data_IF_694465931232
#
_entry.id   IF_694465931232
#
_cell.length_a   1.000
_cell.length_b   1.000
_cell.length_c   1.000
_cell.angle_alpha   90.00
_cell.angle_beta   90.00
_cell.angle_gamma   90.00
#
_symmetry.space_group_name_H-M   'P 1'
#
loop_
_entity.id
_entity.type
_entity.pdbx_description
1 polymer ?
#
# COMPACT_ATOMS: atom_id res chain seq x y z
N UNK A 1 -43.58 -65.82 -8.27
CA UNK A 1 -43.22 -64.92 -9.46
C UNK A 1 -42.27 -63.18 -8.56
N UNK A 2 -41.07 -63.50 -8.82
CA UNK A 2 -40.30 -62.40 -8.37
C UNK A 2 -40.16 -61.78 -9.09
N UNK A 3 -40.78 -60.05 -8.76
CA UNK A 3 -40.65 -58.65 -8.91
C UNK A 3 -39.23 -58.39 -8.73
N UNK A 4 -38.17 -58.17 -9.51
CA UNK A 4 -36.90 -57.38 -9.78
C UNK A 4 -37.31 -55.89 -9.58
N UNK A 5 -37.08 -55.28 -8.07
CA UNK A 5 -37.13 -53.77 -8.31
C UNK A 5 -35.63 -53.16 -8.90
N UNK A 6 -35.32 -52.69 -10.04
CA UNK A 6 -34.22 -52.07 -10.39
C UNK A 6 -33.95 -50.87 -9.78
N UNK A 7 -33.15 -50.98 -8.72
CA UNK A 7 -32.72 -49.61 -8.58
C UNK A 7 -31.73 -48.94 -8.79
N UNK A 8 -32.40 -47.54 -9.27
CA UNK A 8 -31.54 -46.95 -10.83
C UNK A 8 -30.98 -45.98 -9.70
N UNK A 9 -29.05 -46.49 -9.89
CA UNK A 9 -28.57 -45.69 -9.11
C UNK A 9 -28.47 -43.45 -9.67
N UNK A 10 -28.72 -42.95 -8.51
CA UNK A 10 -28.78 -41.57 -8.84
C UNK A 10 -27.41 -41.13 -8.96
N UNK A 11 -26.75 -40.94 -10.11
CA UNK A 11 -25.76 -40.39 -10.41
C UNK A 11 -25.67 -38.49 -9.77
N UNK A 12 -25.04 -38.73 -8.88
CA UNK A 12 -25.02 -36.87 -8.35
C UNK A 12 -24.09 -36.69 -8.99
N UNK A 13 -24.04 -35.75 -10.04
CA UNK A 13 -22.82 -35.29 -10.54
C UNK A 13 -22.60 -34.28 -9.75
N UNK A 14 -21.70 -34.17 -8.60
CA UNK A 14 -21.44 -32.90 -8.20
C UNK A 14 -20.47 -32.04 -8.92
N UNK A 15 -21.02 -30.80 -9.24
CA UNK A 15 -20.46 -30.14 -10.25
C UNK A 15 -19.68 -29.31 -9.63
N UNK A 16 -18.04 -29.23 -9.41
CA UNK A 16 -16.85 -28.23 -8.66
C UNK A 16 -17.41 -27.42 -9.32
N UNK A 17 -18.11 -26.28 -9.05
CA UNK A 17 -17.45 -24.85 -9.52
C UNK A 17 -16.59 -24.62 -8.71
N UNK A 18 -15.32 -24.65 -9.66
CA UNK A 18 -13.76 -23.97 -9.74
C UNK A 18 -13.92 -22.53 -9.43
N UNK A 19 -14.12 -22.28 -7.96
CA UNK A 19 -14.09 -20.82 -7.87
C UNK A 19 -12.88 -20.58 -8.09
N UNK A 20 -12.56 -19.77 -9.04
CA UNK A 20 -11.06 -18.52 -9.54
C UNK A 20 -10.95 -17.92 -8.36
N UNK A 21 -9.93 -18.81 -7.41
CA UNK A 21 -9.53 -18.24 -6.30
C UNK A 21 -8.39 -17.27 -7.14
N UNK A 22 -8.72 -16.11 -7.42
CA UNK A 22 -8.13 -14.72 -7.68
C UNK A 22 -6.84 -14.86 -6.23
N UNK A 23 -5.84 -15.88 -6.82
CA UNK A 23 -5.04 -15.72 -6.06
C UNK A 23 -3.97 -14.20 -5.63
N UNK A 24 -4.46 -13.93 -4.57
CA UNK A 24 -3.52 -12.72 -4.00
C UNK A 24 -2.10 -12.60 -4.27
N UNK A 25 -2.10 -11.56 -4.99
CA UNK A 25 -0.65 -11.47 -5.72
C UNK A 25 0.19 -11.19 -4.33
N UNK A 26 1.47 -12.30 -4.01
CA UNK A 26 1.88 -11.97 -3.36
C UNK A 26 2.99 -11.29 -3.39
N UNK A 27 1.93 -9.78 -2.71
CA UNK A 27 3.10 -8.76 -2.51
C UNK A 27 4.23 -9.01 -1.55
N UNK A 28 5.35 -9.24 -2.16
CA UNK A 28 6.91 -9.75 -0.97
C UNK A 28 6.15 -9.09 0.28
N UNK A 29 5.59 -9.56 1.28
CA UNK A 29 5.29 -9.46 2.52
C UNK A 29 6.56 -8.26 2.97
N UNK A 30 6.51 -7.38 3.32
CA UNK A 30 7.41 -6.87 4.36
C UNK A 30 7.60 -7.61 5.98
N UNK A 31 8.50 -7.87 5.88
CA UNK A 31 9.09 -8.96 7.43
C UNK A 31 8.04 -8.47 8.45
N UNK A 32 8.29 -6.69 8.42
CA UNK A 32 7.93 -6.08 9.76
C UNK A 32 6.07 -5.77 9.55
N UNK A 33 5.48 -6.02 8.46
CA UNK A 33 4.17 -5.69 7.71
C UNK A 33 3.85 -4.26 8.38
N UNK A 34 4.32 -3.13 7.11
CA UNK A 34 4.13 -1.79 7.21
C UNK A 34 2.97 -1.32 6.43
N UNK A 35 1.78 -0.72 7.02
CA UNK A 35 0.93 -0.04 6.05
C UNK A 35 1.01 1.19 6.28
N UNK A 36 1.37 1.76 5.48
CA UNK A 36 1.63 3.03 5.10
C UNK A 36 -0.20 3.92 4.86
N UNK A 37 -0.74 4.48 5.80
CA UNK A 37 -2.34 4.91 5.57
C UNK A 37 -1.96 6.65 5.44
N UNK A 38 -2.39 7.19 4.07
CA UNK A 38 -2.14 8.26 3.36
C UNK A 38 -3.73 8.51 2.61
N UNK A 39 -4.09 9.34 2.99
CA UNK A 39 -5.56 10.10 1.54
C UNK A 39 -4.93 10.59 0.86
N UNK A 40 -5.69 9.96 0.03
CA UNK A 40 -5.30 9.95 -1.73
C UNK A 40 -5.56 11.50 -1.94
N UNK A 41 -6.63 12.14 -1.28
CA UNK A 41 -6.83 13.68 -1.48
C UNK A 41 -7.18 14.41 -0.23
N UNK A 42 -7.00 15.28 0.37
CA UNK A 42 -7.19 16.72 1.22
C UNK A 42 -7.43 17.77 0.71
N UNK A 43 -8.08 18.48 1.64
CA UNK A 43 -8.26 19.92 1.56
C UNK A 43 -6.69 20.64 2.13
N UNK A 44 -6.52 21.94 1.70
CA UNK A 44 -5.26 22.54 2.38
C UNK A 44 -5.52 22.80 3.75
N UNK A 45 -4.49 22.67 4.48
CA UNK A 45 -4.38 22.93 5.99
C UNK A 45 -3.68 21.58 6.53
N UNK A 46 -4.11 21.30 7.77
CA UNK A 46 -3.71 20.17 8.71
C UNK A 46 -4.31 18.85 8.45
N UNK A 47 -3.47 18.01 8.18
CA UNK A 47 -4.20 16.11 7.76
C UNK A 47 -2.75 15.77 8.37
N UNK A 48 -3.65 14.47 9.05
CA UNK A 48 -3.27 13.29 9.48
C UNK A 48 -2.92 12.57 9.05
N UNK A 49 -1.25 11.93 9.24
CA UNK A 49 -0.77 10.84 7.83
C UNK A 49 -0.27 9.18 9.54
N UNK A 50 -0.66 8.73 9.32
CA UNK A 50 -0.17 7.08 9.80
C UNK A 50 0.40 6.41 9.20
N UNK A 51 1.05 5.35 9.94
CA UNK A 51 1.55 3.81 9.85
C UNK A 51 1.04 3.64 10.52
N UNK A 52 0.85 1.75 10.09
CA UNK A 52 0.77 -0.03 10.92
C UNK A 52 1.69 -0.24 10.76
N UNK A 53 2.40 -0.93 11.86
CA UNK A 53 3.28 -1.85 11.82
C UNK A 53 2.93 -3.17 12.91
N UNK A 54 3.70 -4.11 11.68
CA UNK A 54 2.79 -5.84 12.65
C UNK A 54 3.56 -5.83 13.63
N UNK A 55 4.36 -5.69 13.56
CA UNK A 55 6.01 -6.85 14.38
C UNK A 55 6.74 -5.16 14.90
N UNK A 56 6.09 -3.97 15.79
CA UNK A 56 6.54 -3.31 16.06
C UNK A 56 7.98 -3.23 17.26
N UNK A 57 7.69 -4.55 17.47
CA UNK A 57 8.95 -4.74 19.00
C UNK A 57 9.83 -4.93 17.97
N UNK A 58 10.62 -4.80 16.83
CA UNK A 58 11.69 -5.07 15.86
C UNK A 58 12.28 -3.64 15.43
N UNK A 59 11.08 -2.86 16.11
CA UNK A 59 11.29 -0.89 15.20
C UNK A 59 12.29 -0.75 16.26
N UNK A 60 13.28 -0.13 15.88
CA UNK A 60 14.19 0.63 16.33
C UNK A 60 14.18 2.42 16.25
N UNK A 61 13.30 2.67 15.13
CA UNK A 61 12.93 4.32 14.68
C UNK A 61 12.25 4.28 13.58
N UNK A 62 11.39 5.54 14.17
CA UNK A 62 10.64 5.52 12.78
C UNK A 62 9.75 7.13 12.27
N UNK A 63 9.77 7.46 11.13
CA UNK A 63 9.22 8.91 11.57
C UNK A 63 8.58 8.64 9.55
N UNK A 64 7.98 9.69 9.33
CA UNK A 64 7.16 10.01 8.38
C UNK A 64 8.06 11.19 7.35
N UNK A 65 8.35 11.12 5.93
CA UNK A 65 8.96 12.34 5.38
C UNK A 65 8.11 12.84 3.96
N UNK A 66 7.83 13.90 4.44
CA UNK A 66 7.13 14.49 3.61
C UNK A 66 7.88 14.90 2.14
N UNK A 67 7.55 15.23 0.75
CA UNK A 67 8.10 15.63 0.03
C UNK A 67 7.32 16.18 -1.01
N UNK A 68 7.48 18.00 -1.37
CA UNK A 68 6.29 18.50 -2.29
C UNK A 68 7.46 17.83 -3.81
N UNK A 69 6.23 17.35 -5.01
CA UNK A 69 6.61 16.87 -6.12
C UNK A 69 7.14 18.56 -6.79
N UNK A 70 6.61 19.82 -6.53
CA UNK A 70 7.45 20.50 -7.56
C UNK A 70 8.79 21.60 -6.95
N UNK A 71 9.32 20.98 -5.69
CA UNK A 71 10.50 21.41 -5.33
C UNK A 71 11.39 20.14 -4.61
N UNK A 72 11.28 19.64 -4.70
CA UNK A 72 11.76 18.23 -3.58
C UNK A 72 12.32 18.32 -2.86
N UNK A 73 11.88 18.85 -1.73
CA UNK A 73 12.41 19.51 -0.37
C UNK A 73 11.54 18.33 1.00
N UNK A 74 12.12 17.81 0.96
CA UNK A 74 11.77 16.62 2.28
C UNK A 74 11.57 17.26 3.33
N UNK A 75 10.90 17.10 4.22
CA UNK A 75 10.62 17.02 5.54
C UNK A 75 10.33 16.24 6.32
N UNK A 76 11.19 16.23 7.41
CA UNK A 76 11.24 15.03 8.11
C UNK A 76 9.60 15.15 9.83
N UNK A 77 9.23 14.39 9.78
CA UNK A 77 7.80 14.43 10.91
C UNK A 77 8.10 13.17 11.68
N UNK A 78 8.55 14.00 13.16
CA UNK A 78 8.20 11.98 14.14
C UNK A 78 6.97 12.03 14.59
N UNK A 79 6.91 10.45 14.39
CA UNK A 79 5.42 10.23 15.01
C UNK A 79 5.20 9.57 16.32
N UNK A 80 4.35 9.85 17.03
CA UNK A 80 3.68 9.61 17.95
C UNK A 80 3.01 8.50 18.30
N UNK A 81 2.83 7.15 18.66
CA UNK A 81 1.66 6.24 19.02
C UNK A 81 0.41 6.54 19.54
N UNK A 82 -0.23 5.69 18.96
CA UNK A 82 -1.92 6.38 19.23
C UNK A 82 -3.37 4.99 18.76
N UNK A 83 -3.54 4.40 19.41
CA UNK A 83 -4.17 3.28 19.37
C UNK A 83 -3.66 2.68 18.32
N UNK A 84 -2.44 1.72 18.16
CA UNK A 84 -1.59 1.18 17.38
C UNK A 84 -1.22 1.19 16.25
N UNK A 85 -1.14 3.36 16.23
CA UNK A 85 -1.07 3.28 14.63
C UNK A 85 0.43 4.55 15.30
N UNK A 86 0.98 4.68 13.89
CA UNK A 86 2.55 5.50 14.58
C UNK A 86 1.63 6.81 13.89
N UNK A 87 1.01 8.03 14.51
CA UNK A 87 0.78 9.23 13.73
C UNK A 87 1.58 10.63 13.87
N UNK A 88 1.68 11.58 13.01
CA UNK A 88 1.92 12.54 12.92
C UNK A 88 0.67 13.56 12.58
N UNK A 89 0.82 14.77 12.40
CA UNK A 89 0.21 15.85 11.91
C UNK A 89 1.01 17.10 11.11
N UNK A 90 0.31 16.96 10.25
CA UNK A 90 1.58 18.10 9.08
C UNK A 90 0.38 19.21 8.22
N UNK A 91 0.91 20.08 8.73
CA UNK A 91 0.32 21.18 7.61
C UNK A 91 0.48 21.28 6.33
N UNK A 92 0.17 21.73 5.18
CA UNK A 92 0.22 21.07 3.77
C UNK A 92 -0.29 22.38 3.02
N UNK A 93 0.36 22.87 1.79
CA UNK A 93 -0.40 24.26 1.45
C UNK A 93 -0.34 22.84 -0.10
N UNK A 94 -1.78 23.63 -1.33
CA UNK A 94 -1.96 22.93 -2.33
C UNK A 94 -0.59 22.39 -2.83
N UNK A 95 -0.96 21.41 -3.40
CA UNK A 95 0.38 20.33 -4.45
C UNK A 95 0.28 18.72 -4.18
N UNK A 96 1.11 18.32 -4.95
CA UNK A 96 1.21 17.07 -4.50
C UNK A 96 2.13 16.54 -4.20
N UNK A 97 2.52 15.13 -3.29
CA UNK A 97 2.88 15.18 -2.07
C UNK A 97 3.79 14.16 -2.09
N UNK A 98 4.79 13.41 -2.31
CA UNK A 98 5.45 12.11 -2.01
C UNK A 98 4.93 11.74 -0.38
N UNK A 99 4.64 10.82 0.03
CA UNK A 99 4.82 10.82 1.37
C UNK A 99 5.46 9.24 1.43
N UNK A 100 6.48 9.12 2.55
CA UNK A 100 7.40 8.02 2.77
C UNK A 100 6.87 7.70 4.37
N UNK A 101 6.24 6.36 4.95
CA UNK A 101 7.21 6.02 5.51
C UNK A 101 8.84 5.64 5.95
N UNK A 102 9.16 5.62 6.99
CA UNK A 102 10.20 5.27 7.11
C UNK A 102 10.21 4.56 8.61
N UNK A 103 11.01 3.33 8.28
CA UNK A 103 11.34 2.28 9.38
C UNK A 103 12.09 1.48 9.23
N UNK A 104 13.11 1.63 10.70
CA UNK A 104 14.43 1.07 10.66
C UNK A 104 14.43 -0.47 11.66
N UNK A 105 14.46 -1.25 11.67
CA UNK A 105 15.12 -2.63 12.04
C UNK A 105 16.50 -2.81 12.20
N UNK A 106 17.22 -2.09 13.18
CA UNK A 106 18.49 -2.06 13.15
C UNK A 106 19.26 -1.03 12.38
N UNK A 107 20.19 -1.92 11.02
CA UNK A 107 20.40 -1.53 9.60
C UNK A 107 19.46 -1.41 8.68
N UNK A 108 18.72 -2.30 8.51
CA UNK A 108 17.68 -2.48 7.76
C UNK A 108 16.50 -1.39 7.48
N UNK A 109 16.43 -0.58 6.84
CA UNK A 109 15.35 0.41 6.22
C UNK A 109 13.92 0.18 5.34
N UNK A 110 13.19 0.17 5.65
CA UNK A 110 11.78 0.24 4.83
C UNK A 110 10.93 1.69 4.65
N UNK A 111 10.82 1.70 3.45
CA UNK A 111 10.13 2.70 2.79
C UNK A 111 9.00 2.60 2.06
N UNK A 112 7.78 2.20 2.76
CA UNK A 112 6.39 2.46 2.17
C UNK A 112 6.15 3.93 1.28
N UNK A 113 5.73 3.45 0.04
CA UNK A 113 5.81 4.89 -0.39
C UNK A 113 4.16 5.41 -0.82
N UNK A 114 3.34 6.50 -0.84
CA UNK A 114 2.49 6.58 -1.25
C UNK A 114 2.34 8.52 -1.88
N UNK A 115 1.37 8.39 -2.35
CA UNK A 115 1.12 9.62 -2.89
C UNK A 115 -0.28 10.67 -2.47
N UNK A 116 -0.17 11.83 -2.89
CA UNK A 116 -1.25 12.80 -1.63
C UNK A 116 -1.28 13.79 -2.83
N UNK A 117 -2.42 14.31 -3.15
CA UNK A 117 -3.16 15.61 -3.55
C UNK A 117 -3.64 16.36 -2.82
N UNK A 118 -2.96 17.76 -2.20
CA UNK A 118 -3.49 18.22 -1.28
C UNK A 118 -4.31 19.87 -2.11
N UNK A 119 -5.67 20.28 -1.78
CA UNK A 119 -6.37 21.21 -2.43
C UNK A 119 -6.48 21.20 -3.73
N UNK A 120 -6.71 21.73 -4.91
CA UNK A 120 -7.14 21.67 -5.96
C UNK A 120 -5.79 22.08 -7.42
N UNK A 121 -5.59 20.70 -7.60
CA UNK A 121 -4.59 20.56 -8.13
C UNK A 121 -5.05 20.47 -9.53
N UNK A 122 -4.34 21.02 -10.55
CA UNK A 122 -4.51 20.54 -12.68
C UNK A 122 -4.54 19.07 -13.01
N UNK A 123 -5.48 18.43 -13.45
CA UNK A 123 -5.56 17.13 -13.71
C UNK A 123 -4.09 16.79 -14.57
N UNK A 124 -3.47 17.28 -15.31
CA UNK A 124 -2.75 17.42 -16.17
C UNK A 124 -1.08 17.18 -15.19
N UNK A 125 -1.06 17.74 -13.99
CA UNK A 125 0.29 17.28 -13.45
C UNK A 125 -0.36 16.30 -12.77
N UNK A 126 -1.30 15.75 -12.27
CA UNK A 126 -1.88 14.18 -11.59
C UNK A 126 -1.31 13.04 -12.50
N UNK A 127 -1.82 13.41 -14.27
CA UNK A 127 -1.38 12.71 -15.18
C UNK A 127 0.19 12.52 -15.20
N UNK A 128 1.36 13.38 -14.80
CA UNK A 128 2.28 13.42 -14.99
C UNK A 128 3.00 12.53 -14.13
N UNK A 129 2.54 12.49 -12.61
CA UNK A 129 3.07 11.70 -11.89
C UNK A 129 2.36 10.10 -12.34
N UNK A 130 1.13 9.86 -12.41
CA UNK A 130 1.13 8.72 -13.08
C UNK A 130 1.53 7.76 -13.72
N UNK A 131 1.90 8.83 -14.91
CA UNK A 131 2.92 8.04 -16.07
C UNK A 131 4.30 7.96 -15.31
N UNK A 132 4.48 8.86 -14.70
CA UNK A 132 6.15 8.45 -14.01
C UNK A 132 6.34 7.17 -13.53
N UNK A 133 5.29 6.97 -12.62
CA UNK A 133 4.98 5.95 -11.56
C UNK A 133 5.19 4.33 -12.55
N UNK A 134 4.29 4.64 -13.81
CA UNK A 134 4.58 3.36 -14.75
C UNK A 134 5.70 2.59 -14.80
N UNK A 135 6.18 4.11 -15.46
CA UNK A 135 7.65 3.76 -16.28
C UNK A 135 8.83 2.70 -15.44
N UNK A 136 8.64 3.23 -14.16
CA UNK A 136 9.44 2.97 -13.12
C UNK A 136 9.50 1.58 -12.82
N UNK A 137 8.50 0.88 -13.32
CA UNK A 137 8.29 -0.31 -13.25
C UNK A 137 8.99 -1.38 -14.19
N UNK A 138 9.17 -0.76 -15.33
CA UNK A 138 9.35 -1.51 -16.45
C UNK A 138 10.82 -1.82 -16.45
N UNK A 139 11.94 -1.12 -15.64
CA UNK A 139 13.15 -1.46 -15.58
C UNK A 139 14.39 -2.31 -14.85
N UNK A 140 12.98 -3.53 -14.55
CA UNK A 140 14.00 -4.63 -13.33
C UNK A 140 13.80 -5.74 -14.04
N UNK A 141 14.41 -5.51 -16.06
CA UNK A 141 14.44 -6.75 -16.87
C UNK A 141 15.55 -7.09 -16.98
N UNK A 142 16.47 -7.61 -16.66
CA UNK A 142 17.83 -8.86 -16.85
C UNK A 142 18.28 -8.11 -18.04
N UNK A 143 19.56 -7.90 -17.68
CA UNK A 143 20.91 -8.35 -18.57
C UNK A 143 21.57 -9.43 -18.11
N UNK A 144 21.56 -10.54 -18.14
CA UNK A 144 22.19 -11.94 -17.78
C UNK A 144 23.36 -11.82 -19.15
N UNK A 145 24.86 -11.63 -18.98
CA UNK A 145 25.41 -12.29 -19.71
C UNK A 145 26.29 -13.16 -18.82
#
# INVERSE_FOLDING_TARGET
MRRFKTVLPVILATIWLGACQLQPIERTIDPIGIQLIVPERVEVGLTTLAMKVANDERVTESHIQVTPYATEDTRTYEVTERDGYLVTSVKLDQGIYRVNGMVHEGQKVYTPTAWMIVGDVPQDQIDQIEQSTVQSHDHDGGHHH
#
